data_IF_239796400156
#
_entry.id   IF_239796400156
#
_cell.length_a   1.000
_cell.length_b   1.000
_cell.length_c   1.000
_cell.angle_alpha   90.00
_cell.angle_beta   90.00
_cell.angle_gamma   90.00
#
_symmetry.space_group_name_H-M   'P 1'
#
loop_
_entity.id
_entity.type
_entity.pdbx_description
1 polymer ?
#
# COMPACT_ATOMS: atom_id res chain seq x y z
N UNK A 1 -5.47 -9.00 4.52
CA UNK A 1 -5.07 -10.05 4.52
C UNK A 1 -4.63 -11.30 4.66
N UNK A 2 -3.60 -11.88 3.52
CA UNK A 2 -3.21 -13.41 3.11
C UNK A 2 -3.46 -14.39 3.82
N UNK A 3 -3.89 -15.35 3.59
CA UNK A 3 -4.05 -16.70 4.55
C UNK A 3 -2.35 -16.96 5.02
N UNK A 4 -2.58 -17.65 5.96
CA UNK A 4 -1.51 -18.54 6.53
C UNK A 4 -0.04 -18.74 6.22
N UNK A 5 1.10 -18.59 6.57
CA UNK A 5 2.15 -19.08 5.72
C UNK A 5 2.45 -18.37 4.12
N UNK A 6 1.50 -17.30 4.30
CA UNK A 6 2.24 -16.91 3.12
C UNK A 6 3.39 -15.86 2.66
N UNK A 7 4.35 -15.77 1.58
CA UNK A 7 5.00 -14.86 1.23
C UNK A 7 5.12 -14.27 0.28
N UNK A 8 5.00 -13.38 0.17
CA UNK A 8 4.42 -11.89 -0.73
C UNK A 8 5.39 -11.00 -1.48
N UNK A 9 6.10 -11.29 -2.48
CA UNK A 9 7.58 -10.27 -3.01
C UNK A 9 6.92 -9.68 -4.03
N UNK A 10 7.18 -8.65 -3.87
CA UNK A 10 6.63 -7.37 -5.26
C UNK A 10 7.35 -6.24 -5.59
N UNK A 11 6.85 -5.63 -6.63
CA UNK A 11 7.34 -4.35 -6.81
C UNK A 11 6.13 -3.67 -6.98
N UNK A 12 6.35 -2.12 -7.34
CA UNK A 12 5.50 -0.91 -7.75
C UNK A 12 6.44 -0.07 -8.49
N UNK A 13 5.89 0.22 -9.79
CA UNK A 13 5.85 1.67 -10.29
C UNK A 13 5.45 2.61 -9.64
N UNK A 14 5.85 3.75 -8.72
CA UNK A 14 5.04 4.85 -8.28
C UNK A 14 4.91 6.31 -9.21
N UNK A 15 3.94 6.56 -9.16
CA UNK A 15 3.81 7.77 -10.01
C UNK A 15 4.62 9.26 -8.84
N UNK A 16 5.06 9.85 -9.74
CA UNK A 16 6.08 11.23 -8.74
C UNK A 16 4.82 11.94 -7.66
N UNK A 17 3.64 12.13 -7.78
CA UNK A 17 2.05 12.53 -7.57
C UNK A 17 1.86 11.33 -5.91
N UNK A 18 2.63 10.01 -5.84
CA UNK A 18 2.57 9.13 -5.02
C UNK A 18 3.61 9.81 -4.07
N UNK A 19 5.00 10.35 -4.62
CA UNK A 19 6.30 10.39 -3.70
C UNK A 19 6.10 11.61 -2.55
N UNK A 20 7.15 12.12 -2.41
CA UNK A 20 7.23 13.51 -1.83
C UNK A 20 7.23 14.38 -2.24
N UNK A 21 6.57 15.91 -2.47
CA UNK A 21 6.57 16.93 -2.95
C UNK A 21 8.19 16.95 -3.87
N UNK A 22 8.87 16.62 -2.98
CA UNK A 22 10.56 17.30 -3.77
C UNK A 22 10.89 16.59 -4.35
N UNK A 23 10.64 14.78 -4.78
CA UNK A 23 10.61 13.67 -5.58
C UNK A 23 10.13 14.28 -7.05
N UNK A 24 11.15 15.23 -7.81
CA UNK A 24 10.45 15.20 -9.38
C UNK A 24 10.57 14.13 -9.96
N UNK A 25 10.36 12.73 -9.42
CA UNK A 25 10.68 11.88 -10.81
C UNK A 25 9.92 10.51 -10.44
N UNK A 26 9.19 9.81 -10.98
CA UNK A 26 9.05 8.72 -10.79
C UNK A 26 9.82 8.14 -10.81
N UNK A 27 9.40 6.72 -9.35
CA UNK A 27 10.09 5.67 -8.37
C UNK A 27 9.63 4.56 -8.36
N UNK A 28 10.47 3.41 -7.72
CA UNK A 28 9.84 1.94 -7.65
C UNK A 28 9.99 1.82 -6.29
N UNK A 29 9.27 1.48 -5.51
CA UNK A 29 9.33 0.52 -4.73
C UNK A 29 9.54 -0.92 -4.93
N UNK A 30 9.88 -2.06 -3.92
CA UNK A 30 9.66 -3.32 -3.82
C UNK A 30 9.66 -4.05 -2.45
N UNK A 31 8.96 -4.81 -2.12
CA UNK A 31 8.83 -5.27 -1.04
C UNK A 31 8.97 -7.16 -0.29
N UNK A 32 9.08 -7.33 0.80
CA UNK A 32 8.79 -8.53 1.16
C UNK A 32 7.97 -8.70 2.18
N UNK A 33 6.25 -9.36 2.25
CA UNK A 33 5.15 -9.41 2.96
C UNK A 33 5.49 -11.18 3.35
N UNK A 34 5.36 -11.45 4.60
CA UNK A 34 5.30 -12.64 5.04
C UNK A 34 3.82 -12.29 6.46
N UNK A 35 3.14 -13.15 5.98
CA UNK A 35 1.62 -13.79 6.75
C UNK A 35 2.50 -14.66 7.85
N UNK A 36 2.62 -14.31 9.21
CA UNK A 36 3.61 -15.54 9.89
C UNK A 36 2.24 -15.55 10.89
N UNK A 37 0.96 -15.70 11.47
CA UNK A 37 -0.38 -16.00 11.64
C UNK A 37 -1.20 -15.31 11.09
N UNK A 38 -2.44 -16.17 11.10
CA UNK A 38 -3.43 -15.73 10.22
C UNK A 38 -3.78 -14.32 10.72
N UNK A 39 -3.61 -13.84 12.07
CA UNK A 39 -3.88 -12.86 12.51
C UNK A 39 -2.55 -11.62 12.39
N UNK A 40 -1.33 -12.06 11.70
CA UNK A 40 -0.19 -10.75 11.95
C UNK A 40 0.64 -11.06 10.37
N UNK A 41 0.65 -10.12 9.65
CA UNK A 41 1.50 -9.78 8.76
C UNK A 41 2.65 -8.92 8.97
N UNK A 42 4.17 -9.18 8.58
CA UNK A 42 4.86 -8.18 8.92
C UNK A 42 5.49 -7.94 6.68
N UNK A 43 5.80 -6.59 6.96
CA UNK A 43 6.22 -6.64 5.42
C UNK A 43 8.00 -5.57 5.88
N UNK A 44 8.49 -6.05 4.60
CA UNK A 44 9.52 -5.00 4.04
C UNK A 44 9.79 -4.17 3.49
N UNK A 45 9.60 -2.80 3.13
CA UNK A 45 9.76 -2.37 2.09
C UNK A 45 10.75 -1.06 1.69
N UNK A 46 11.23 -1.29 0.73
CA UNK A 46 12.22 -0.56 -0.02
C UNK A 46 11.60 0.31 -1.16
N UNK A 47 11.86 1.61 -1.10
CA UNK A 47 11.35 2.75 -2.10
C UNK A 47 12.72 3.14 -2.44
N UNK A 48 12.97 2.73 -3.76
CA UNK A 48 13.95 3.87 -4.41
C UNK A 48 13.98 5.22 -4.91
N UNK A 49 14.68 5.93 -5.05
CA UNK A 49 14.60 7.15 -5.22
C UNK A 49 16.18 7.96 -5.78
N UNK A 50 16.13 8.68 -6.74
CA UNK A 50 17.38 9.47 -7.26
C UNK A 50 17.79 10.42 -6.27
N UNK A 51 18.99 10.41 -6.38
CA UNK A 51 19.87 11.14 -5.73
C UNK A 51 19.99 12.86 -5.51
N UNK A 52 20.01 13.18 -7.19
CA UNK A 52 19.53 14.38 -7.36
C UNK A 52 18.39 15.41 -7.09
N UNK A 53 17.26 14.35 -6.48
CA UNK A 53 15.98 14.85 -5.81
C UNK A 53 16.47 15.60 -4.70
N UNK A 54 17.36 15.62 -3.71
CA UNK A 54 17.78 15.69 -2.59
C UNK A 54 18.64 16.51 -2.84
N UNK A 55 19.44 17.18 -3.61
CA UNK A 55 20.42 18.02 -3.84
C UNK A 55 21.36 17.72 -3.46
N UNK A 56 22.18 16.24 -3.40
CA UNK A 56 23.14 15.71 -3.50
C UNK A 56 23.76 15.25 -4.87
N UNK A 57 23.72 16.22 -5.71
CA UNK A 57 24.04 16.48 -7.35
C UNK A 57 25.62 16.38 -7.34
N UNK A 58 26.28 17.50 -6.17
CA UNK A 58 27.31 17.30 -6.56
C UNK A 58 28.30 16.07 -6.18
N UNK A 59 27.75 15.03 -5.73
CA UNK A 59 28.52 13.88 -5.53
C UNK A 59 28.48 13.18 -6.81
N UNK A 60 27.97 13.46 -7.57
CA UNK A 60 28.02 12.97 -9.44
C UNK A 60 27.18 11.42 -9.21
N UNK A 61 26.40 11.16 -8.45
CA UNK A 61 25.30 10.15 -8.33
C UNK A 61 24.22 10.36 -9.01
N UNK A 62 24.01 9.64 -10.63
CA UNK A 62 23.29 9.77 -11.18
C UNK A 62 22.41 8.05 -11.44
N UNK A 63 21.29 8.33 -10.77
CA UNK A 63 20.12 7.39 -10.35
C UNK A 63 19.72 6.90 -9.09
N UNK A 64 19.23 6.06 -8.94
CA UNK A 64 18.52 5.57 -7.77
C UNK A 64 19.18 4.80 -6.67
N UNK A 65 19.89 5.62 -5.97
CA UNK A 65 20.90 5.53 -5.10
C UNK A 65 20.92 5.58 -3.62
N UNK A 66 19.71 6.19 -3.20
CA UNK A 66 19.49 6.48 -1.93
C UNK A 66 17.98 5.72 -2.10
N UNK A 67 17.50 5.30 -0.85
CA UNK A 67 16.79 4.31 -0.22
C UNK A 67 15.65 4.49 1.02
N UNK A 68 14.25 4.68 0.68
CA UNK A 68 13.40 4.60 2.20
C UNK A 68 12.96 3.05 2.40
N UNK A 69 13.80 2.67 3.49
CA UNK A 69 13.35 1.23 3.78
C UNK A 69 13.01 1.75 5.46
N UNK A 70 12.29 0.49 5.19
CA UNK A 70 10.97 0.44 6.53
C UNK A 70 10.45 -0.95 6.84
N UNK A 71 9.87 -0.90 7.84
CA UNK A 71 8.93 -2.12 8.19
C UNK A 71 7.70 -1.81 8.24
N UNK A 72 6.77 -2.66 8.18
CA UNK A 72 5.24 -2.66 8.67
C UNK A 72 4.65 -4.26 9.38
N UNK A 73 3.77 -3.68 9.96
CA UNK A 73 2.67 -4.82 10.62
C UNK A 73 1.55 -4.72 10.76
N UNK A 74 1.14 -5.35 10.36
CA UNK A 74 -0.58 -5.95 10.47
C UNK A 74 -0.90 -6.48 11.30
N UNK A 75 -2.20 -6.04 12.36
CA UNK A 75 -2.76 -7.32 13.22
C UNK A 75 -4.16 -6.87 12.83
N UNK A 76 -4.45 -8.23 12.69
CA UNK A 76 -6.12 -8.71 12.62
C UNK A 76 -6.95 -8.73 14.38
N UNK A 77 -7.50 -7.48 14.24
CA UNK A 77 -8.46 -7.69 15.61
C UNK A 77 -9.46 -8.89 15.59
N UNK A 78 -9.91 -8.86 14.80
CA UNK A 78 -11.40 -9.13 14.25
C UNK A 78 -11.35 -10.00 12.94
N UNK A 79 -11.66 -10.73 12.87
CA UNK A 79 -12.12 -11.52 11.64
C UNK A 79 -13.74 -11.45 11.64
N UNK A 80 -13.95 -10.80 9.87
CA UNK A 80 -15.54 -10.83 9.24
C UNK A 80 -16.27 -12.02 9.72
N UNK A 81 -17.36 -11.62 10.51
CA UNK A 81 -18.47 -12.21 10.76
C UNK A 81 -18.08 -13.08 11.87
N UNK A 82 -16.96 -12.79 12.58
CA UNK A 82 -16.56 -13.48 14.01
C UNK A 82 -17.99 -14.12 14.99
N UNK A 83 -19.09 -12.89 15.40
CA UNK A 83 -19.71 -13.18 16.24
C UNK A 83 -20.56 -12.71 15.87
N UNK A 84 -21.28 -11.86 14.63
CA UNK A 84 -22.46 -11.91 13.75
C UNK A 84 -22.10 -11.66 11.97
N UNK A 85 -23.04 -11.92 11.63
CA UNK A 85 -23.09 -12.17 10.04
C UNK A 85 -22.49 -11.25 9.51
N UNK A 86 -23.26 -9.74 9.61
CA UNK A 86 -22.35 -8.21 8.96
C UNK A 86 -21.01 -7.94 9.98
N UNK A 87 -20.48 -8.38 11.08
CA UNK A 87 -19.17 -7.70 11.60
C UNK A 87 -18.35 -7.66 10.56
N UNK A 88 -17.84 -6.46 10.36
CA UNK A 88 -16.49 -6.39 9.68
C UNK A 88 -15.59 -6.64 10.54
N UNK A 89 -14.50 -7.52 9.29
CA UNK A 89 -12.56 -7.47 10.07
C UNK A 89 -12.15 -6.04 10.14
N UNK A 90 -11.50 -6.12 11.34
CA UNK A 90 -10.83 -4.71 11.76
C UNK A 90 -9.42 -5.27 11.73
N UNK A 91 -8.54 -4.62 11.08
CA UNK A 91 -6.91 -4.78 11.02
C UNK A 91 -6.29 -3.18 11.68
N UNK A 92 -5.33 -3.09 12.68
CA UNK A 92 -4.85 -2.42 13.26
C UNK A 92 -3.11 -3.01 12.34
N UNK A 93 -2.85 -1.39 11.74
CA UNK A 93 -1.80 -1.62 10.79
C UNK A 93 -0.74 -0.08 11.24
N UNK A 94 0.50 -0.56 10.67
CA UNK A 94 1.60 1.03 10.87
C UNK A 94 2.92 0.21 10.01
N UNK A 95 3.02 1.43 9.12
CA UNK A 95 3.69 1.09 8.29
C UNK A 95 5.17 2.41 9.23
N UNK A 96 6.03 2.08 8.97
CA UNK A 96 7.40 2.78 9.28
C UNK A 96 7.38 3.00 10.60
N UNK A 97 7.02 2.64 11.46
CA UNK A 97 6.61 2.77 13.23
C UNK A 97 8.16 3.58 14.08
N UNK A 98 9.34 3.45 13.41
CA UNK A 98 10.50 3.76 13.98
C UNK A 98 11.38 4.91 13.50
N UNK A 99 10.92 5.32 12.11
CA UNK A 99 12.21 5.94 11.67
C UNK A 99 12.07 7.86 12.40
N UNK A 100 12.95 7.97 12.81
CA UNK A 100 13.61 9.16 13.18
C UNK A 100 13.52 10.32 12.16
N UNK A 101 12.94 11.41 12.01
CA UNK A 101 13.12 12.19 11.11
C UNK A 101 14.25 13.59 11.01
N UNK A 102 14.84 12.81 12.46
CA UNK A 102 15.95 13.84 12.91
C UNK A 102 17.20 13.71 12.03
N UNK A 103 17.81 13.74 11.08
CA UNK A 103 18.93 12.92 10.98
C UNK A 103 19.01 14.34 9.77
N UNK A 104 19.89 15.14 10.86
CA UNK A 104 20.06 16.44 9.48
C UNK A 104 21.15 16.42 8.20
N UNK A 105 20.67 14.89 7.73
CA UNK A 105 21.09 14.69 6.22
C UNK A 105 19.83 14.75 5.76
N UNK A 106 18.73 14.79 6.03
CA UNK A 106 17.40 14.86 5.63
C UNK A 106 16.66 16.04 5.39
N UNK A 107 17.26 16.65 5.04
CA UNK A 107 16.69 17.42 3.46
C UNK A 107 16.23 16.68 2.86
N UNK A 108 15.97 15.10 3.36
CA UNK A 108 15.49 14.18 2.43
C UNK A 108 13.82 13.85 3.36
N UNK A 109 13.17 14.81 2.76
CA UNK A 109 11.80 14.58 2.79
C UNK A 109 11.14 12.86 2.58
N UNK A 110 12.09 12.39 2.71
CA UNK A 110 11.78 10.52 2.10
C UNK A 110 11.69 9.73 3.11
N UNK A 111 12.65 10.04 4.22
CA UNK A 111 12.29 9.04 5.13
C UNK A 111 11.20 9.33 6.09
N UNK A 112 10.28 8.99 6.45
CA UNK A 112 9.53 8.14 7.17
C UNK A 112 7.96 8.90 6.49
N UNK A 113 8.27 9.29 4.72
CA UNK A 113 7.43 9.89 4.38
C UNK A 113 6.09 8.82 4.23
N UNK A 114 6.50 7.47 4.10
CA UNK A 114 5.04 6.70 4.88
C UNK A 114 4.82 6.46 5.85
N UNK A 115 5.28 7.15 7.06
CA UNK A 115 5.30 6.87 8.29
C UNK A 115 3.74 6.83 8.78
N UNK A 116 2.94 5.54 9.01
CA UNK A 116 1.71 6.04 9.53
C UNK A 116 0.98 4.53 10.35
N UNK A 117 0.12 4.82 11.15
CA UNK A 117 -0.72 4.16 11.94
C UNK A 117 -2.37 4.31 11.36
N UNK A 118 -2.84 2.99 11.45
CA UNK A 118 -3.95 3.23 10.64
C UNK A 118 -4.81 2.13 11.46
N UNK A 119 -6.55 1.69 11.61
CA UNK A 119 -7.05 1.13 11.80
C UNK A 119 -8.03 0.81 10.30
N UNK A 120 -8.50 -0.41 9.86
CA UNK A 120 -9.24 -0.58 8.73
C UNK A 120 -9.87 -1.68 9.25
N UNK A 121 -11.64 -1.48 8.87
CA UNK A 121 -12.58 -2.18 8.86
C UNK A 121 -12.63 -2.70 7.17
N UNK A 122 -13.29 -4.07 7.02
CA UNK A 122 -13.41 -4.86 5.83
C UNK A 122 -14.51 -5.33 5.58
N UNK A 123 -15.66 -5.42 5.07
CA UNK A 123 -16.66 -6.26 4.69
C UNK A 123 -16.82 -6.39 3.46
N UNK A 124 -17.03 -7.80 3.06
CA UNK A 124 -17.40 -8.60 1.76
C UNK A 124 -19.23 -8.59 1.93
N UNK A 125 -19.36 -8.69 0.93
CA UNK A 125 -21.04 -8.55 0.52
C UNK A 125 -20.83 -9.42 -0.48
N UNK A 126 -21.54 -10.58 -0.36
CA UNK A 126 -21.66 -11.58 -1.71
C UNK A 126 -23.00 -11.13 -2.40
N UNK A 127 -23.26 -11.21 -3.55
CA UNK A 127 -24.37 -10.92 -4.76
C UNK A 127 -24.11 -11.75 -5.94
N UNK A 128 -25.16 -12.91 -4.94
CA UNK A 128 -25.21 -14.47 -5.97
C UNK A 128 -23.27 -15.07 -6.15
N UNK A 129 -23.46 -14.81 -7.63
CA UNK A 129 -21.39 -15.30 -8.20
C UNK A 129 -20.74 -14.28 -8.05
N UNK A 130 -21.15 -13.11 -7.68
CA UNK A 130 -20.35 -11.55 -7.19
C UNK A 130 -19.72 -11.26 -5.59
N UNK A 131 -18.68 -10.51 -6.11
CA UNK A 131 -18.41 -9.79 -4.55
C UNK A 131 -17.90 -8.48 -4.54
N UNK A 132 -18.58 -7.75 -3.66
CA UNK A 132 -18.40 -6.59 -3.30
C UNK A 132 -18.03 -6.37 -1.73
N UNK A 133 -16.52 -5.96 -1.87
CA UNK A 133 -15.89 -5.29 -0.34
C UNK A 133 -16.22 -4.02 -0.48
N UNK A 134 -16.03 -3.85 0.89
CA UNK A 134 -16.38 -2.33 1.58
C UNK A 134 -15.30 -2.22 2.14
N UNK A 135 -14.52 -1.35 2.22
CA UNK A 135 -13.09 -0.92 2.88
C UNK A 135 -13.42 0.76 3.85
N UNK A 136 -13.51 1.01 4.55
CA UNK A 136 -12.86 1.73 5.42
C UNK A 136 -11.31 1.87 6.52
N UNK A 137 -11.18 3.37 6.32
CA UNK A 137 -9.75 2.93 7.19
C UNK A 137 -9.61 4.76 7.76
N UNK A 138 -9.35 4.71 9.10
CA UNK A 138 -8.39 6.19 9.21
C UNK A 138 -7.08 5.85 9.61
N UNK A 139 -6.01 7.01 8.73
CA UNK A 139 -4.78 7.00 8.49
C UNK A 139 -4.25 8.21 9.36
N UNK A 140 -3.40 7.77 10.41
CA UNK A 140 -2.95 9.03 11.70
C UNK A 140 -1.34 9.31 10.92
N UNK A 141 -0.80 10.14 10.09
CA UNK A 141 0.57 10.23 10.41
C UNK A 141 1.08 11.46 11.02
N UNK A 142 2.01 11.49 11.59
CA UNK A 142 2.73 12.27 12.66
C UNK A 142 2.82 13.84 12.16
N UNK A 143 3.31 13.68 10.89
CA UNK A 143 3.50 15.03 9.86
C UNK A 143 2.34 14.94 9.14
N UNK A 144 1.80 16.22 9.18
CA UNK A 144 -0.01 16.30 9.13
C UNK A 144 0.60 17.24 7.65
N UNK A 145 1.52 17.97 6.83
CA UNK A 145 1.45 17.45 5.68
C UNK A 145 1.78 17.00 4.38
N UNK A 146 1.69 15.64 4.80
CA UNK A 146 1.99 14.01 4.25
C UNK A 146 0.35 14.15 3.58
N UNK A 147 0.62 13.08 2.30
CA UNK A 147 -0.41 12.59 1.85
C UNK A 147 -0.84 11.30 2.62
N UNK A 148 -2.45 10.78 2.55
CA UNK A 148 -2.35 9.66 3.24
C UNK A 148 -2.63 9.53 4.80
N UNK A 149 -3.24 10.87 5.34
CA UNK A 149 -3.44 11.20 6.60
C UNK A 149 -5.17 12.08 6.81
N UNK A 150 -5.69 11.01 7.92
CA UNK A 150 -7.41 11.03 7.20
C UNK A 150 -8.26 9.85 7.32
N UNK A 151 -9.41 9.78 7.02
CA UNK A 151 -10.14 8.95 6.00
C UNK A 151 -10.12 8.30 5.18
N UNK A 152 -10.40 7.49 4.94
CA UNK A 152 -9.79 6.82 3.63
C UNK A 152 -10.75 5.43 3.19
N UNK A 153 -11.75 5.98 2.05
CA UNK A 153 -12.90 4.42 2.12
C UNK A 153 -12.36 3.52 0.55
N UNK A 154 -13.14 2.58 -0.01
CA UNK A 154 -12.74 2.10 -0.77
C UNK A 154 -13.56 0.84 -1.53
N UNK A 155 -13.81 0.45 -2.55
CA UNK A 155 -14.91 -0.71 -3.05
C UNK A 155 -13.64 -1.06 -3.72
N UNK A 156 -13.91 -2.54 -3.23
CA UNK A 156 -14.14 -3.92 -4.44
C UNK A 156 -14.83 -4.26 -5.37
N UNK A 157 -14.98 -4.81 -6.60
CA UNK A 157 -15.35 -5.32 -7.21
C UNK A 157 -14.75 -7.31 -8.03
N UNK A 158 -15.60 -7.78 -7.72
CA UNK A 158 -14.78 -9.35 -8.22
C UNK A 158 -16.10 -9.91 -9.04
N UNK A 159 -16.10 -9.47 -10.17
CA UNK A 159 -17.66 -10.37 -11.06
C UNK A 159 -17.21 -11.37 -11.19
N UNK A 160 -18.33 -12.05 -11.61
CA UNK A 160 -18.30 -13.56 -11.43
C UNK A 160 -17.77 -14.01 -12.80
N UNK A 161 -18.18 -13.53 -14.31
CA UNK A 161 -16.99 -13.62 -15.49
C UNK A 161 -15.44 -13.92 -15.98
N UNK A 162 -15.43 -12.94 -14.56
CA UNK A 162 -13.90 -13.14 -14.61
C UNK A 162 -13.06 -13.24 -13.48
N UNK A 163 -13.24 -14.00 -12.49
CA UNK A 163 -12.70 -14.32 -11.01
C UNK A 163 -11.42 -14.33 -10.78
N UNK A 164 -10.50 -13.63 -11.97
CA UNK A 164 -9.18 -13.61 -11.63
C UNK A 164 -8.63 -12.16 -11.96
N UNK A 165 -10.02 -11.32 -11.84
CA UNK A 165 -10.85 -9.87 -12.34
C UNK A 165 -10.52 -9.21 -10.91
N UNK A 166 -9.92 -8.07 -10.08
CA UNK A 166 -11.00 -7.21 -8.84
C UNK A 166 -10.85 -6.02 -9.81
N UNK A 167 -11.70 -5.24 -9.56
CA UNK A 167 -11.61 -3.68 -9.80
C UNK A 167 -11.80 -3.48 -8.17
N UNK A 168 -11.44 -1.94 -8.55
CA UNK A 168 -11.08 -1.53 -7.28
C UNK A 168 -11.40 0.35 -7.36
N UNK A 169 -11.99 0.96 -6.59
CA UNK A 169 -12.48 2.15 -6.72
C UNK A 169 -11.69 2.55 -5.14
N UNK A 170 -11.51 3.61 -4.47
CA UNK A 170 -10.56 3.95 -3.65
C UNK A 170 -10.48 5.75 -3.68
N UNK A 171 -10.95 6.15 -2.03
CA UNK A 171 -11.18 7.71 -1.82
C UNK A 171 -8.89 7.17 -0.36
N UNK A 172 -8.51 8.33 -0.98
CA UNK A 172 -7.23 8.18 -0.03
C UNK A 172 -7.21 9.11 0.83
N UNK A 173 -8.32 10.10 1.55
CA UNK A 173 -8.58 11.02 2.10
C UNK A 173 -8.09 12.20 1.53
N UNK A 174 -7.72 12.23 0.34
CA UNK A 174 -6.93 13.41 -0.31
C UNK A 174 -8.28 13.57 -2.26
N UNK A 175 -7.59 12.37 -2.80
CA UNK A 175 -7.94 12.24 -3.95
C UNK A 175 -8.74 10.52 -4.37
N UNK A 176 -9.18 10.47 -5.91
CA UNK A 176 -9.86 9.24 -5.75
C UNK A 176 -9.14 8.38 -6.47
N UNK A 177 -8.49 7.12 -7.03
CA UNK A 177 -7.88 6.33 -7.58
C UNK A 177 -9.15 5.04 -8.09
N UNK A 178 -8.87 4.93 -9.00
CA UNK A 178 -9.40 3.68 -9.83
C UNK A 178 -8.23 2.74 -9.95
N UNK A 179 -8.56 1.63 -9.77
CA UNK A 179 -7.77 0.28 -10.46
C UNK A 179 -8.10 -1.00 -10.38
N UNK A 180 -7.33 -1.74 -10.65
CA UNK A 180 -7.52 -3.47 -11.42
C UNK A 180 -6.80 -4.27 -10.49
N UNK A 181 -6.84 -4.94 -10.32
CA UNK A 181 -5.70 -6.22 -10.26
C UNK A 181 -6.23 -7.84 -10.83
N UNK A 182 -5.58 -8.25 -11.54
CA UNK A 182 -4.95 -9.50 -12.28
C UNK A 182 -4.62 -10.46 -11.81
N UNK A 183 -5.05 -11.37 -11.31
CA UNK A 183 -4.20 -12.86 -10.59
C UNK A 183 -4.05 -13.85 -11.95
N UNK A 184 -2.76 -13.94 -12.70
CA UNK A 184 -2.45 -15.08 -13.38
C UNK A 184 -1.76 -15.90 -12.51
N UNK A 185 -1.89 -16.97 -12.89
CA UNK A 185 -1.49 -18.39 -12.44
C UNK A 185 -1.51 -18.75 -11.13
N UNK A 186 -3.11 -18.09 -10.68
CA UNK A 186 -3.18 -18.68 -9.21
C UNK A 186 -1.90 -17.22 -8.52
N UNK A 187 -0.82 -16.92 -8.47
CA UNK A 187 0.15 -16.52 -7.69
C UNK A 187 1.13 -15.45 -8.53
N UNK A 188 0.87 -15.02 -9.29
CA UNK A 188 1.17 -13.73 -10.20
C UNK A 188 -0.24 -13.00 -9.98
N UNK A 189 0.46 -11.65 -8.91
CA UNK A 189 -0.88 -10.30 -9.47
C UNK A 189 -0.58 -9.50 -10.05
N UNK A 190 -0.55 -9.20 -11.08
CA UNK A 190 -0.84 -7.39 -11.98
C UNK A 190 -1.44 -6.65 -11.49
N UNK A 191 -1.37 -5.92 -10.92
CA UNK A 191 -2.09 -4.20 -10.37
C UNK A 191 -1.86 -2.89 -11.09
N UNK A 192 -2.88 -2.50 -11.45
CA UNK A 192 -2.62 -0.94 -12.16
C UNK A 192 -3.43 -0.15 -11.34
N UNK A 193 -3.51 1.03 -11.11
CA UNK A 193 -3.87 2.09 -10.61
C UNK A 193 -3.89 3.76 -11.69
N UNK A 194 -4.75 4.20 -11.42
CA UNK A 194 -4.66 5.70 -12.05
C UNK A 194 -5.42 6.33 -11.27
N UNK A 195 -4.92 7.19 -10.32
CA UNK A 195 -5.55 8.64 -9.11
C UNK A 195 -5.23 9.70 -10.11
N UNK A 196 -6.49 10.50 -9.92
CA UNK A 196 -6.97 11.92 -10.07
C UNK A 196 -7.03 11.91 -11.77
N UNK A 197 -7.87 10.71 -12.84
CA UNK A 197 -7.96 10.15 -13.23
C UNK A 197 -6.99 10.76 -14.95
N UNK A 198 -5.90 10.25 -14.18
CA UNK A 198 -4.18 11.30 -14.62
C UNK A 198 -3.36 10.58 -14.50
N UNK A 199 -2.65 9.96 -13.43
CA UNK A 199 -1.71 9.69 -12.98
C UNK A 199 -1.72 7.97 -12.90
N UNK A 200 -0.80 7.30 -13.57
CA UNK A 200 -0.67 6.12 -13.60
C UNK A 200 0.19 5.45 -12.24
N UNK A 201 0.29 4.50 -11.81
CA UNK A 201 0.76 3.34 -11.32
C UNK A 201 0.79 1.66 -11.37
N UNK A 202 1.08 1.43 -11.01
CA UNK A 202 1.14 -0.37 -10.75
C UNK A 202 2.14 -1.29 -10.87
N UNK A 203 2.24 -2.51 -10.49
CA UNK A 203 3.04 -3.33 -10.43
C UNK A 203 3.03 -5.00 -10.09
N UNK A 204 3.51 -5.69 -9.56
CA UNK A 204 3.64 -7.08 -9.79
C UNK A 204 4.01 -7.75 -8.77
N UNK A 205 3.15 -8.74 -7.64
CA UNK A 205 3.43 -9.64 -6.77
C UNK A 205 3.48 -10.96 -7.15
N UNK A 206 4.30 -11.80 -6.43
CA UNK A 206 4.31 -12.94 -6.41
C UNK A 206 3.50 -13.17 -4.98
N UNK A 207 2.71 -14.45 -4.82
CA UNK A 207 2.69 -15.35 -3.55
C UNK A 207 2.93 -16.52 -3.52
N UNK A 208 3.46 -16.75 -2.82
CA UNK A 208 3.97 -18.45 -2.11
C UNK A 208 3.35 -18.92 -1.35
N UNK A 209 2.64 -19.82 -1.28
CA UNK A 209 2.08 -20.42 -0.15
C UNK A 209 2.46 -21.95 0.40
#
# INVERSE_FOLDING_TARGET
>A
MQRDKTLMIGGNFLNKELTPPTWYYHTYNYFLNVTIFPWMEVAYTCTLFKAEALGLAPYGYSGFTNQDRYFSLRLRALKEGQFWKYMPAVVFGTSDPFTSTNSQMASTEGNGYYSRFYVAATKHIPLGREEIGVHLSYLYNKRKEYKLNGMAAGITYNPSFHPQLRLIVEYDSKDFAFGATYCLFKYLHFQVEMQKMQYFSGGLTVNIH
#
